data_IF_093308670711
#
_entry.id   IF_093308670711
#
_cell.length_a   1.000
_cell.length_b   1.000
_cell.length_c   1.000
_cell.angle_alpha   90.00
_cell.angle_beta   90.00
_cell.angle_gamma   90.00
#
_symmetry.space_group_name_H-M   'P 1'
#
loop_
_entity.id
_entity.type
_entity.pdbx_description
1 polymer ?
#
# COMPACT_ATOMS: atom_id res chain seq x y z
N UNK A 1 72.46 10.94 32.23
CA UNK A 1 72.53 9.63 31.53
C UNK A 1 71.50 8.65 31.17
N UNK A 2 70.75 8.61 29.90
CA UNK A 2 69.26 8.65 29.86
C UNK A 2 69.24 6.92 29.61
N UNK A 3 68.26 6.25 30.13
CA UNK A 3 67.94 4.82 29.86
C UNK A 3 66.15 4.78 29.32
N UNK A 4 66.35 4.68 28.15
CA UNK A 4 65.37 3.92 27.05
C UNK A 4 64.71 3.03 27.26
N UNK A 5 63.90 2.42 27.69
CA UNK A 5 63.19 1.46 27.86
C UNK A 5 61.95 1.25 26.96
N UNK A 6 62.30 0.44 26.11
CA UNK A 6 61.32 -0.12 25.10
C UNK A 6 60.31 -0.20 25.28
N UNK A 7 59.04 0.27 24.57
CA UNK A 7 57.78 -0.18 24.81
C UNK A 7 57.41 -2.00 24.29
N UNK A 8 56.69 -2.63 24.76
CA UNK A 8 56.06 -3.39 24.42
C UNK A 8 54.41 -3.29 24.74
N UNK A 9 53.74 -3.40 23.08
CA UNK A 9 52.83 -3.15 22.74
C UNK A 9 51.89 -4.94 23.05
N UNK A 10 51.03 -4.12 23.76
CA UNK A 10 49.72 -5.58 24.14
C UNK A 10 48.83 -5.08 23.53
N UNK A 11 48.37 -6.57 22.28
CA UNK A 11 47.69 -6.50 21.58
C UNK A 11 45.99 -7.15 22.70
N UNK A 12 45.23 -6.04 22.72
CA UNK A 12 43.87 -6.11 23.27
C UNK A 12 43.21 -6.57 22.48
N UNK A 13 42.83 -7.64 21.95
CA UNK A 13 41.69 -8.53 21.70
C UNK A 13 40.03 -7.73 21.91
N UNK A 14 39.81 -7.01 21.56
CA UNK A 14 38.55 -6.44 21.78
C UNK A 14 37.10 -7.30 21.24
N UNK A 15 36.42 -8.79 22.15
CA UNK A 15 35.83 -8.98 21.28
C UNK A 15 34.53 -8.14 21.52
N UNK A 16 33.75 -7.91 20.63
CA UNK A 16 32.76 -6.89 20.04
C UNK A 16 31.77 -8.20 19.82
N UNK A 17 30.56 -8.32 21.20
CA UNK A 17 29.87 -9.26 21.38
C UNK A 17 28.61 -8.79 19.95
N UNK A 18 28.40 -8.93 19.18
CA UNK A 18 27.30 -8.92 18.17
C UNK A 18 26.17 -9.39 18.73
N UNK A 19 25.95 -8.26 19.52
CA UNK A 19 23.92 -9.47 20.16
C UNK A 19 23.44 -8.74 18.99
N UNK A 20 23.17 -9.48 17.97
CA UNK A 20 21.92 -10.36 17.00
C UNK A 20 20.60 -9.83 17.54
N UNK A 21 19.95 -8.63 18.47
CA UNK A 21 18.74 -8.57 18.07
C UNK A 21 18.04 -8.72 17.09
N UNK A 22 17.25 -9.79 16.86
CA UNK A 22 16.32 -10.15 15.94
C UNK A 22 14.85 -9.70 16.72
N UNK A 23 14.80 -8.08 15.95
CA UNK A 23 14.27 -7.74 16.48
C UNK A 23 12.59 -8.33 15.57
N UNK A 24 11.94 -9.17 16.06
CA UNK A 24 10.91 -9.22 15.26
C UNK A 24 10.00 -7.56 15.54
N UNK A 25 10.15 -7.34 14.13
CA UNK A 25 9.41 -6.15 14.16
C UNK A 25 8.06 -6.43 14.35
N UNK A 26 7.66 -6.12 15.62
CA UNK A 26 5.82 -5.71 15.95
C UNK A 26 5.40 -4.68 14.43
N UNK A 27 4.63 -5.22 13.79
CA UNK A 27 3.36 -4.42 13.13
C UNK A 27 3.43 -3.05 13.98
N UNK A 28 3.28 -2.21 13.43
CA UNK A 28 2.35 -0.57 13.97
C UNK A 28 1.70 -0.91 13.46
N UNK A 29 0.70 -0.42 14.75
CA UNK A 29 -0.87 -0.47 14.34
C UNK A 29 -1.68 0.75 12.83
N UNK A 30 -2.07 0.55 12.32
CA UNK A 30 -2.46 1.19 11.21
C UNK A 30 -3.22 2.58 11.70
N UNK A 31 -3.02 3.85 10.98
CA UNK A 31 -3.42 4.84 11.37
C UNK A 31 -4.86 5.09 11.39
N UNK A 32 -5.11 5.99 12.76
CA UNK A 32 -6.74 6.35 13.16
C UNK A 32 -7.30 7.20 11.38
N UNK A 33 -6.87 7.56 10.81
CA UNK A 33 -7.06 7.91 9.25
C UNK A 33 -7.98 7.01 8.37
N UNK A 34 -7.91 5.33 8.74
CA UNK A 34 -8.22 4.49 8.41
C UNK A 34 -9.57 3.79 8.36
N UNK A 35 -9.90 4.63 9.40
CA UNK A 35 -10.89 4.18 10.14
C UNK A 35 -12.18 4.90 10.43
N UNK A 36 -13.71 4.54 11.02
CA UNK A 36 -14.54 6.12 11.40
C UNK A 36 -13.77 5.97 12.86
N UNK A 37 -14.23 7.27 12.96
CA UNK A 37 -13.66 8.12 14.66
C UNK A 37 -14.22 6.92 15.92
N UNK A 38 -15.43 6.39 15.90
CA UNK A 38 -15.90 5.19 16.64
C UNK A 38 -15.31 3.92 16.53
N UNK A 39 -14.62 3.59 15.21
CA UNK A 39 -13.90 2.56 15.43
C UNK A 39 -12.90 2.19 16.18
N UNK A 40 -11.67 3.00 15.31
CA UNK A 40 -10.58 3.47 15.50
C UNK A 40 -10.31 2.79 17.11
N UNK A 41 -10.73 3.33 18.11
CA UNK A 41 -10.44 2.61 19.81
C UNK A 41 -10.47 1.20 19.85
N UNK A 42 -11.75 0.66 19.37
CA UNK A 42 -12.34 -0.87 19.00
C UNK A 42 -10.90 -1.36 18.37
N UNK A 43 -10.71 -1.40 17.07
CA UNK A 43 -9.42 -1.60 16.67
C UNK A 43 -7.96 -2.02 17.13
N UNK A 44 -7.66 -0.65 17.68
CA UNK A 44 -6.37 -0.22 18.60
C UNK A 44 -6.72 -1.02 20.11
N UNK A 45 -7.31 -1.13 21.07
CA UNK A 45 -7.75 -2.38 21.76
C UNK A 45 -7.26 -3.56 21.41
N UNK A 46 -7.81 -4.06 20.22
CA UNK A 46 -8.00 -5.62 19.67
C UNK A 46 -6.78 -5.86 19.37
N UNK A 47 -6.04 -4.80 18.67
CA UNK A 47 -4.30 -4.93 18.16
C UNK A 47 -3.41 -4.92 19.07
N UNK A 48 -3.45 -4.49 20.45
CA UNK A 48 -2.49 -4.08 21.68
C UNK A 48 -3.27 -5.63 22.28
N UNK A 49 -3.82 -6.27 22.16
CA UNK A 49 -4.46 -7.72 22.77
C UNK A 49 -3.83 -8.36 21.90
N UNK A 50 -3.95 -8.07 20.32
CA UNK A 50 -3.28 -9.39 19.83
C UNK A 50 -1.42 -9.44 19.99
N UNK A 51 -0.99 -7.83 19.95
CA UNK A 51 0.30 -8.28 20.79
C UNK A 51 0.81 -8.66 21.69
N UNK A 52 -0.19 -8.41 22.66
CA UNK A 52 0.58 -8.63 24.05
C UNK A 52 -0.01 -10.37 23.89
N UNK A 53 -1.16 -11.22 23.37
CA UNK A 53 -1.12 -12.94 23.01
C UNK A 53 -1.47 -12.84 21.57
N UNK A 54 -0.67 -13.76 21.13
CA UNK A 54 -0.92 -13.98 19.56
C UNK A 54 -1.80 -15.06 19.71
N UNK A 55 -2.65 -15.31 19.96
CA UNK A 55 -3.22 -16.67 19.81
C UNK A 55 -4.42 -16.30 18.82
N UNK A 56 -4.66 -17.69 18.35
CA UNK A 56 -5.96 -17.38 17.14
C UNK A 56 -7.32 -16.73 17.07
N UNK A 57 -7.81 -16.95 18.49
CA UNK A 57 -8.98 -15.75 18.50
C UNK A 57 -8.78 -14.43 18.90
N UNK A 58 -7.65 -14.20 19.14
CA UNK A 58 -7.18 -12.41 19.46
C UNK A 58 -6.73 -12.22 18.12
N UNK A 59 -5.97 -13.00 17.00
CA UNK A 59 -6.28 -12.82 15.26
C UNK A 59 -7.69 -12.45 14.52
N UNK A 60 -8.52 -13.57 14.70
CA UNK A 60 -9.98 -13.18 14.37
C UNK A 60 -10.51 -12.37 14.89
N UNK A 61 -10.61 -11.83 16.41
CA UNK A 61 -10.87 -10.35 16.79
C UNK A 61 -10.66 -9.35 15.72
N UNK A 62 -9.16 -9.36 15.57
CA UNK A 62 -7.94 -8.39 15.23
C UNK A 62 -9.13 -7.81 13.47
N UNK A 63 -9.07 -9.55 12.70
CA UNK A 63 -9.89 -9.43 11.35
C UNK A 63 -11.19 -9.48 11.28
N UNK A 64 -12.11 -9.16 12.33
CA UNK A 64 -13.05 -8.64 12.63
C UNK A 64 -13.15 -6.88 12.79
N UNK A 65 -12.31 -6.27 13.29
CA UNK A 65 -12.40 -5.07 13.43
C UNK A 65 -11.69 -4.08 12.34
N UNK A 66 -10.58 -5.05 11.22
CA UNK A 66 -9.86 -4.83 9.82
C UNK A 66 -11.40 -4.89 8.73
N UNK A 67 -12.56 -5.32 9.38
CA UNK A 67 -13.49 -5.24 8.51
C UNK A 67 -14.19 -3.72 7.99
N UNK A 68 -14.20 -3.23 9.26
CA UNK A 68 -14.40 -1.75 9.54
C UNK A 68 -13.71 -0.59 9.22
N UNK A 69 -12.61 -0.81 8.57
CA UNK A 69 -11.69 0.18 7.45
C UNK A 69 -12.65 0.72 6.55
N UNK A 70 -12.21 2.05 6.59
CA UNK A 70 -12.82 3.00 5.41
C UNK A 70 -12.51 2.01 4.10
N UNK A 71 -13.54 2.48 3.06
CA UNK A 71 -13.11 1.88 1.73
C UNK A 71 -12.61 3.19 0.52
N UNK A 72 -12.05 2.23 0.06
CA UNK A 72 -11.31 3.36 -1.44
C UNK A 72 -12.91 3.77 -2.31
N UNK A 73 -13.05 4.81 -2.47
CA UNK A 73 -14.16 5.07 -2.87
C UNK A 73 -13.68 5.42 -4.76
N UNK A 74 -13.78 4.46 -5.33
CA UNK A 74 -13.21 4.42 -6.71
C UNK A 74 -14.15 4.59 -7.93
N UNK A 75 -13.78 5.74 -8.28
CA UNK A 75 -14.02 6.85 -9.32
C UNK A 75 -13.52 6.92 -10.77
N UNK A 76 -14.20 6.51 -11.89
CA UNK A 76 -13.32 6.55 -13.03
C UNK A 76 -14.36 7.47 -14.37
N UNK A 77 -14.01 8.07 -14.80
CA UNK A 77 -14.50 8.78 -16.38
C UNK A 77 -13.76 8.47 -17.49
N UNK A 78 -14.69 8.00 -18.48
CA UNK A 78 -14.17 7.62 -19.76
C UNK A 78 -14.42 8.90 -20.79
N UNK A 79 -13.26 9.68 -21.40
CA UNK A 79 -13.68 11.00 -22.49
C UNK A 79 -13.15 10.21 -23.98
N UNK A 80 -13.78 11.09 -25.03
CA UNK A 80 -13.28 10.77 -26.47
C UNK A 80 -13.46 11.92 -27.32
N UNK A 81 -12.92 13.07 -27.67
CA UNK A 81 -14.03 14.24 -28.38
C UNK A 81 -14.18 13.74 -29.72
N UNK A 82 -13.82 12.54 -30.71
CA UNK A 82 -14.60 12.47 -31.52
C UNK A 82 -13.76 11.16 -31.96
N UNK A 83 -14.54 10.13 -32.71
CA UNK A 83 -14.15 9.09 -33.59
C UNK A 83 -12.57 9.11 -33.77
N UNK A 84 -12.01 8.06 -33.53
CA UNK A 84 -10.38 7.69 -34.04
C UNK A 84 -9.74 8.64 -33.29
N UNK A 85 -10.21 9.50 -32.26
CA UNK A 85 -9.28 10.74 -31.32
C UNK A 85 -8.97 9.46 -29.83
N UNK A 86 -7.96 9.49 -29.62
CA UNK A 86 -7.00 8.97 -28.13
C UNK A 86 -8.51 9.39 -27.31
N UNK A 87 -8.45 8.05 -26.59
CA UNK A 87 -9.51 7.60 -25.22
C UNK A 87 -8.94 8.29 -24.11
N UNK A 88 -9.30 8.72 -23.16
CA UNK A 88 -8.55 9.48 -21.86
C UNK A 88 -9.76 8.15 -20.81
N UNK A 89 -9.18 7.37 -19.66
CA UNK A 89 -9.44 7.14 -18.71
C UNK A 89 -8.86 8.12 -17.77
N UNK A 90 -9.58 8.84 -16.44
CA UNK A 90 -9.57 9.59 -15.86
C UNK A 90 -9.82 9.12 -14.28
N UNK A 91 -9.10 8.46 -13.44
CA UNK A 91 -9.44 7.80 -12.09
C UNK A 91 -8.76 9.18 -10.91
N UNK A 92 -9.05 10.10 -11.31
CA UNK A 92 -8.56 11.29 -10.50
C UNK A 92 -9.84 11.39 -9.33
N UNK A 93 -11.01 11.38 -9.52
CA UNK A 93 -11.85 11.50 -8.46
C UNK A 93 -12.12 10.29 -7.72
N UNK A 94 -10.94 9.35 -7.56
CA UNK A 94 -10.72 8.10 -6.43
C UNK A 94 -10.49 8.70 -5.57
N UNK A 95 -10.62 8.19 -4.56
CA UNK A 95 -10.62 8.66 -2.83
C UNK A 95 -9.94 7.42 -1.67
N UNK A 96 -8.78 7.67 -1.44
CA UNK A 96 -8.63 6.64 -0.25
C UNK A 96 -8.39 6.97 0.85
N UNK A 97 -8.90 6.17 2.26
CA UNK A 97 -8.86 6.44 3.62
C UNK A 97 -7.18 7.62 3.98
N UNK A 98 -6.41 6.96 3.24
CA UNK A 98 -5.17 7.72 3.89
C UNK A 98 -4.60 9.01 2.90
N UNK A 99 -5.54 9.61 2.16
CA UNK A 99 -5.33 10.69 0.84
C UNK A 99 -3.97 9.73 0.00
N UNK A 100 -3.72 8.95 -0.21
CA UNK A 100 -2.16 8.44 -1.36
C UNK A 100 -2.90 7.62 -1.90
N UNK A 101 -3.43 7.40 -2.75
CA UNK A 101 -3.72 6.28 -3.95
C UNK A 101 -2.66 5.45 -4.70
N UNK A 102 -2.77 4.83 -5.02
CA UNK A 102 -1.77 3.63 -6.15
C UNK A 102 -2.31 3.92 -6.99
N UNK A 103 -2.30 3.88 -8.55
CA UNK A 103 -3.37 3.19 -9.71
C UNK A 103 -2.38 2.27 -9.82
N UNK A 104 -2.96 1.45 -10.77
CA UNK A 104 -2.76 0.22 -11.01
C UNK A 104 -3.30 -0.08 -12.50
N UNK A 105 -3.00 -0.11 -13.45
CA UNK A 105 -3.68 0.27 -14.95
C UNK A 105 -3.25 -1.43 -15.53
N UNK A 106 -4.19 -2.14 -15.98
CA UNK A 106 -3.69 -3.37 -17.01
C UNK A 106 -4.23 -4.60 -16.83
N UNK A 107 -4.12 -5.91 -17.17
CA UNK A 107 -4.42 -7.23 -16.30
C UNK A 107 -3.21 -7.74 -15.47
N UNK A 108 -3.07 -8.59 -14.97
CA UNK A 108 -2.02 -8.79 -13.93
C UNK A 108 -1.06 -9.31 -14.90
N UNK A 109 -1.20 -9.84 -16.11
CA UNK A 109 -0.44 -10.08 -16.57
C UNK A 109 0.61 -8.26 -17.34
N UNK A 110 0.00 -7.45 -17.51
CA UNK A 110 0.63 -6.04 -17.87
C UNK A 110 0.18 -5.18 -17.25
N UNK A 111 0.16 -4.89 -15.85
CA UNK A 111 0.44 -4.58 -14.96
C UNK A 111 0.99 -3.29 -14.82
N UNK A 112 0.72 -2.10 -15.20
CA UNK A 112 1.74 -0.87 -14.82
C UNK A 112 1.28 0.00 -13.99
N UNK A 113 1.85 0.13 -12.24
CA UNK A 113 1.49 1.10 -11.47
C UNK A 113 1.70 2.76 -12.45
N UNK A 114 1.08 3.96 -12.04
CA UNK A 114 1.34 4.60 -12.44
C UNK A 114 0.36 6.13 -12.25
N UNK A 115 -0.09 7.05 -13.11
CA UNK A 115 -0.86 8.34 -13.21
C UNK A 115 -2.09 7.72 -12.95
N UNK A 116 -3.12 8.47 -12.47
CA UNK A 116 -4.29 8.33 -12.35
C UNK A 116 -5.42 8.57 -13.77
N UNK A 117 -4.36 8.98 -14.70
CA UNK A 117 -5.18 9.59 -16.01
C UNK A 117 -4.31 7.85 -16.73
N UNK A 118 -5.04 7.59 -17.79
CA UNK A 118 -4.57 6.34 -18.78
C UNK A 118 -4.83 6.29 -19.89
N UNK A 119 -3.92 6.49 -20.96
CA UNK A 119 -4.85 7.25 -22.34
C UNK A 119 -4.99 5.92 -23.19
N UNK A 120 -5.76 5.19 -24.40
CA UNK A 120 -5.75 4.80 -25.21
C UNK A 120 -6.07 5.14 -26.94
N UNK A 121 -5.47 4.41 -27.89
CA UNK A 121 -5.27 5.13 -29.44
C UNK A 121 -7.03 4.92 -29.35
N UNK A 122 -7.42 5.98 -30.09
CA UNK A 122 -9.11 5.90 -30.65
C UNK A 122 -8.91 4.42 -31.78
N UNK A 123 -10.06 4.06 -32.03
CA UNK A 123 -10.04 3.14 -32.50
C UNK A 123 -11.58 3.31 -33.38
N UNK A 124 -12.05 2.43 -34.58
CA UNK A 124 -12.75 2.81 -34.96
C UNK A 124 -14.50 2.40 -34.04
N UNK A 125 -15.18 3.39 -34.81
CA UNK A 125 -16.42 2.99 -33.88
C UNK A 125 -17.23 1.99 -33.39
N UNK A 126 -17.69 1.76 -32.46
CA UNK A 126 -18.57 0.57 -31.91
C UNK A 126 -17.57 -0.76 -31.93
N UNK A 127 -16.19 -0.43 -31.52
CA UNK A 127 -15.36 -1.29 -31.19
C UNK A 127 -14.92 -1.01 -29.45
N UNK A 128 -15.08 -2.31 -29.14
CA UNK A 128 -15.14 -2.03 -27.36
C UNK A 128 -13.63 -3.19 -27.01
N UNK A 129 -12.99 -2.53 -25.94
CA UNK A 129 -12.25 -3.47 -24.84
C UNK A 129 -12.29 -3.37 -23.23
N UNK A 130 -11.88 -3.95 -22.93
CA UNK A 130 -11.81 -3.97 -21.60
C UNK A 130 -10.60 -4.02 -20.99
N UNK A 131 -10.42 -2.97 -19.75
CA UNK A 131 -8.62 -2.95 -19.20
C UNK A 131 -9.93 -3.18 -17.45
N UNK A 132 -8.37 -3.69 -16.90
CA UNK A 132 -8.49 -3.48 -14.93
C UNK A 132 -7.48 -2.36 -14.61
N UNK A 133 -8.41 -1.92 -13.47
CA UNK A 133 -7.89 -0.74 -12.78
C UNK A 133 -7.41 -1.31 -11.20
N UNK A 134 -6.88 -1.20 -10.57
CA UNK A 134 -6.53 -1.17 -9.28
C UNK A 134 -5.91 -0.80 -8.33
N UNK A 135 -6.92 0.34 -7.44
CA UNK A 135 -6.39 1.35 -6.71
C UNK A 135 -5.96 0.63 -5.23
N UNK A 136 -4.60 1.25 -4.43
CA UNK A 136 -3.97 0.27 -3.51
C UNK A 136 -4.15 1.64 -2.63
N UNK A 137 -4.26 1.66 -1.32
CA UNK A 137 -4.15 2.22 -0.27
C UNK A 137 -2.79 1.77 0.85
N UNK A 138 -1.53 1.65 0.22
CA UNK A 138 -0.52 1.28 0.94
C UNK A 138 -0.47 1.45 2.49
N UNK A 139 -0.82 2.95 3.23
CA UNK A 139 -1.01 2.76 4.53
C UNK A 139 -1.93 2.45 5.28
N UNK A 140 -3.20 2.14 4.53
CA UNK A 140 -3.89 1.30 5.19
C UNK A 140 -4.57 -0.43 4.97
N UNK A 141 -3.37 -0.54 4.04
CA UNK A 141 -3.40 -2.44 3.66
C UNK A 141 -4.35 -2.47 2.78
N UNK A 142 -5.27 -1.83 2.60
CA UNK A 142 -6.43 -2.02 1.45
C UNK A 142 -6.43 -1.81 0.09
N UNK A 143 -7.16 -2.76 -0.75
CA UNK A 143 -7.17 -2.14 -2.78
C UNK A 143 -8.37 -2.55 -2.70
N UNK A 144 -8.80 -1.91 -3.86
CA UNK A 144 -9.90 -1.59 -4.62
C UNK A 144 -9.75 -2.12 -5.78
N UNK A 145 -10.63 -2.74 -7.09
CA UNK A 145 -10.19 -3.29 -8.28
C UNK A 145 -11.34 -3.30 -9.41
N UNK A 146 -11.48 -2.79 -10.39
CA UNK A 146 -12.92 -2.69 -11.23
C UNK A 146 -12.17 -3.03 -12.59
N UNK A 147 -12.99 -3.66 -13.17
CA UNK A 147 -13.14 -3.74 -14.86
C UNK A 147 -13.54 -2.90 -15.76
N UNK A 148 -13.34 -1.63 -16.34
CA UNK A 148 -13.58 -1.04 -16.94
C UNK A 148 -13.94 -1.39 -18.75
N UNK A 149 -15.02 -1.39 -19.35
CA UNK A 149 -15.68 -1.26 -20.42
C UNK A 149 -15.51 0.22 -21.31
N UNK A 150 -14.19 -0.35 -22.30
CA UNK A 150 -13.76 1.05 -23.26
C UNK A 150 -14.62 0.82 -24.47
N UNK A 151 -15.33 1.86 -25.04
CA UNK A 151 -16.14 2.21 -25.86
C UNK A 151 -15.67 3.34 -26.94
N UNK A 152 -15.44 3.25 -28.28
CA UNK A 152 -14.76 3.97 -28.79
C UNK A 152 -16.23 4.96 -29.55
N UNK A 153 -16.25 6.13 -29.50
CA UNK A 153 -17.08 6.73 -30.38
C UNK A 153 -16.99 6.83 -31.92
#
# INVERSE_FOLDING_TARGET
MDITLTSCKTVGLAILLYISASAYADEAPLPASCFNEEDYPNYLGTFDQYQKERSSQNYVALKIQLRNQKKIKLEVHQSQPSSGATITLDASGTTVPSGKPTFVWGSSADATAGSAIKTYPGRTSDTYFKVGLRVLDQVCKIEESTQITITSK
#
